data_IF_357043870619
#
_entry.id   IF_357043870619
#
_cell.length_a   1.000
_cell.length_b   1.000
_cell.length_c   1.000
_cell.angle_alpha   90.00
_cell.angle_beta   90.00
_cell.angle_gamma   90.00
#
_symmetry.space_group_name_H-M   'P 1'
#
loop_
_entity.id
_entity.type
_entity.pdbx_description
1 polymer ?
#
# COMPACT_ATOMS: atom_id res chain seq x y z
N UNK A 1 11.50 18.91 -8.18
CA UNK A 1 11.37 17.94 -8.86
C UNK A 1 10.15 17.74 -8.95
N UNK A 2 9.47 17.31 -10.31
CA UNK A 2 8.28 17.19 -10.59
C UNK A 2 7.54 15.97 -10.02
N UNK A 3 6.72 15.37 -9.25
CA UNK A 3 6.03 14.12 -8.17
C UNK A 3 5.55 13.61 -9.82
N UNK A 4 5.78 12.19 -10.16
CA UNK A 4 5.08 11.50 -11.69
C UNK A 4 4.38 10.46 -10.90
N UNK A 5 4.87 9.92 -9.92
CA UNK A 5 3.87 8.87 -9.13
C UNK A 5 3.61 8.82 -7.84
N UNK A 6 3.10 9.35 -7.00
CA UNK A 6 2.36 9.43 -5.20
C UNK A 6 2.34 8.27 -5.15
N UNK A 7 1.98 7.25 -5.70
CA UNK A 7 1.92 6.20 -4.99
C UNK A 7 3.06 4.90 -4.54
N UNK A 8 4.26 5.18 -5.74
CA UNK A 8 5.55 5.01 -5.48
C UNK A 8 6.01 5.61 -4.77
N UNK A 9 6.22 7.01 -4.39
CA UNK A 9 6.77 7.61 -3.25
C UNK A 9 5.99 7.36 -2.11
N UNK A 10 4.75 6.93 -1.95
CA UNK A 10 3.95 6.75 -0.41
C UNK A 10 4.77 5.29 -0.11
N UNK A 11 4.51 4.46 -1.15
CA UNK A 11 5.54 2.87 -0.81
C UNK A 11 7.06 3.46 -0.91
N UNK A 12 7.64 4.21 -1.09
CA UNK A 12 9.35 4.46 -0.75
C UNK A 12 9.42 5.06 0.95
N UNK A 13 8.69 5.75 1.15
CA UNK A 13 8.77 5.96 2.06
C UNK A 13 8.38 5.72 3.42
N UNK A 14 7.62 4.59 3.26
CA UNK A 14 7.03 3.73 4.24
C UNK A 14 8.04 2.44 4.32
N UNK A 15 8.68 2.07 3.11
CA UNK A 15 9.80 1.25 3.32
C UNK A 15 11.13 2.07 3.53
N UNK A 16 11.24 3.27 3.69
CA UNK A 16 12.71 3.42 4.27
C UNK A 16 12.23 4.16 5.83
N UNK A 17 11.50 4.32 5.93
CA UNK A 17 11.00 4.71 7.38
C UNK A 17 11.06 3.44 8.21
N UNK A 18 10.47 2.13 7.70
CA UNK A 18 10.60 0.67 8.23
C UNK A 18 11.73 -0.01 8.37
N UNK A 19 12.52 0.80 6.92
CA UNK A 19 14.20 -0.09 6.81
C UNK A 19 15.28 0.98 8.15
N UNK A 20 14.59 2.20 8.50
CA UNK A 20 15.24 2.66 9.72
C UNK A 20 15.06 3.08 10.91
N UNK A 21 13.82 1.58 11.18
CA UNK A 21 13.00 1.64 11.87
C UNK A 21 12.35 2.91 13.16
N UNK A 22 11.89 3.99 11.95
CA UNK A 22 11.00 5.06 12.30
C UNK A 22 9.63 4.32 12.71
N UNK A 23 9.12 4.95 13.71
CA UNK A 23 7.61 4.54 14.41
C UNK A 23 6.84 5.14 13.63
N UNK A 24 6.67 6.20 12.61
CA UNK A 24 5.94 6.24 11.68
C UNK A 24 6.65 7.05 10.32
N UNK A 25 5.68 7.47 9.47
CA UNK A 25 5.86 7.80 7.93
C UNK A 25 4.93 8.78 7.90
N UNK A 26 5.27 10.05 7.69
CA UNK A 26 4.61 10.81 6.72
C UNK A 26 4.52 10.99 5.63
N UNK A 27 3.60 11.90 4.83
CA UNK A 27 3.57 11.99 3.49
C UNK A 27 2.71 13.41 3.44
N UNK A 28 2.03 14.19 1.99
CA UNK A 28 1.11 14.65 1.02
C UNK A 28 -0.01 13.74 1.61
N UNK A 29 -1.05 13.91 1.73
CA UNK A 29 -2.07 13.77 1.96
C UNK A 29 -2.81 13.31 0.32
N UNK A 30 -3.64 11.94 -0.08
CA UNK A 30 -4.51 11.51 -0.80
C UNK A 30 -5.32 10.84 -0.38
N UNK A 31 -6.23 11.43 -1.38
CA UNK A 31 -7.71 9.99 -0.68
C UNK A 31 -7.30 8.36 -1.39
N UNK A 32 -6.42 8.53 -2.45
CA UNK A 32 -6.23 7.33 -2.60
C UNK A 32 -4.79 6.34 -1.53
N UNK A 33 -4.22 7.21 -1.31
CA UNK A 33 -3.46 7.07 -0.22
C UNK A 33 -3.69 6.44 0.94
N UNK A 34 -4.91 7.22 1.48
CA UNK A 34 -5.67 6.85 2.92
C UNK A 34 -6.28 5.40 2.23
N UNK A 35 -7.02 5.20 1.36
CA UNK A 35 -7.23 4.33 0.91
C UNK A 35 -5.97 2.60 0.45
N UNK A 36 -5.39 3.03 0.42
CA UNK A 36 -4.50 2.15 0.62
C UNK A 36 -3.80 1.38 1.97
N UNK A 37 -3.64 2.90 2.82
CA UNK A 37 -3.53 2.91 4.21
C UNK A 37 -4.45 2.26 4.98
N UNK A 38 -5.89 2.37 4.76
CA UNK A 38 -6.69 1.45 5.00
C UNK A 38 -6.66 -0.26 4.87
N UNK A 39 -6.20 -0.37 3.78
CA UNK A 39 -6.05 -1.79 3.18
C UNK A 39 -4.55 -2.12 4.60
N UNK A 40 -3.95 -1.67 4.58
CA UNK A 40 -2.46 -1.54 5.23
C UNK A 40 -2.90 -2.14 7.05
N UNK A 41 -3.67 -1.84 7.33
CA UNK A 41 -4.42 -1.78 8.81
C UNK A 41 -5.02 -2.69 8.72
N UNK A 42 -5.95 -2.75 8.16
CA UNK A 42 -6.84 -4.20 7.63
C UNK A 42 -6.36 -5.96 7.65
N UNK A 43 -5.22 -5.45 7.11
CA UNK A 43 -4.31 -6.60 6.65
C UNK A 43 -2.96 -6.82 8.23
N UNK A 44 -3.56 -5.62 8.62
CA UNK A 44 -1.82 -5.75 9.91
C UNK A 44 -0.88 -5.45 9.52
N UNK A 45 -0.51 -4.86 8.71
CA UNK A 45 0.74 -4.29 8.44
C UNK A 45 1.13 -3.43 8.97
N UNK A 46 0.20 -1.99 9.40
CA UNK A 46 0.44 -1.11 9.91
C UNK A 46 -0.68 -1.10 11.39
N UNK A 47 0.00 -0.40 12.43
CA UNK A 47 -1.15 -0.12 13.59
C UNK A 47 -2.09 0.53 13.13
N UNK A 48 -2.26 1.61 12.54
CA UNK A 48 -2.84 3.00 12.30
C UNK A 48 -2.56 4.27 11.34
N UNK A 49 -3.62 4.97 11.19
CA UNK A 49 -2.80 6.21 10.62
C UNK A 49 -3.47 7.49 11.02
N UNK A 50 -3.58 8.56 10.98
CA UNK A 50 -3.82 9.91 11.16
C UNK A 50 -4.03 10.67 9.64
N UNK A 51 -4.76 11.99 9.95
CA UNK A 51 -4.42 13.00 9.17
C UNK A 51 -4.02 14.20 9.70
N UNK A 52 -3.12 15.29 9.81
CA UNK A 52 -2.74 16.46 10.50
C UNK A 52 -2.79 17.77 9.02
N UNK A 53 -2.90 18.24 9.98
CA UNK A 53 -2.85 19.77 9.26
C UNK A 53 -1.24 20.32 8.81
N UNK A 54 -1.06 20.81 7.53
CA UNK A 54 0.29 21.37 6.98
C UNK A 54 -0.21 22.36 6.83
N UNK A 55 1.06 23.40 6.39
CA UNK A 55 1.20 24.77 6.15
C UNK A 55 0.18 24.09 5.13
N UNK A 56 0.77 23.54 3.56
CA UNK A 56 -0.18 23.25 2.30
C UNK A 56 -0.94 22.41 2.70
N UNK A 57 -2.34 22.42 2.73
CA UNK A 57 -3.06 20.96 2.74
C UNK A 57 -3.01 20.06 3.71
N UNK A 58 -2.12 18.79 3.77
CA UNK A 58 -2.79 17.75 5.15
C UNK A 58 -1.98 16.44 4.35
N UNK A 59 -1.13 16.27 5.73
CA UNK A 59 -0.50 15.20 5.98
C UNK A 59 -0.99 13.70 6.09
N UNK A 60 -0.88 12.61 5.63
CA UNK A 60 -0.98 11.21 5.95
C UNK A 60 0.55 11.00 6.68
N UNK A 61 0.02 10.39 8.23
CA UNK A 61 0.95 9.50 8.88
C UNK A 61 0.89 8.35 9.12
N UNK A 62 1.61 7.71 8.92
CA UNK A 62 1.16 6.23 9.06
C UNK A 62 2.06 5.59 10.27
N UNK A 63 1.27 5.03 11.21
CA UNK A 63 2.02 4.38 12.44
C UNK A 63 2.43 2.95 12.19
N UNK A 64 3.99 2.50 11.72
CA UNK A 64 4.17 1.29 11.49
C UNK A 64 4.25 0.11 12.74
N UNK A 65 4.36 -0.91 12.44
CA UNK A 65 4.14 -2.04 13.34
C UNK A 65 5.40 -2.67 13.60
N UNK A 66 6.02 -3.32 14.96
CA UNK A 66 6.80 -3.83 14.62
C UNK A 66 6.94 -4.75 16.15
N UNK A 67 6.74 -6.32 16.12
CA UNK A 67 7.30 -6.90 16.98
C UNK A 67 7.83 -6.92 18.37
N UNK A 68 7.48 -7.44 19.22
CA UNK A 68 8.50 -7.33 20.58
C UNK A 68 9.39 -7.59 20.39
N UNK A 69 9.94 -8.56 19.53
CA UNK A 69 11.55 -8.89 19.22
C UNK A 69 12.24 -7.59 17.88
N UNK A 70 11.52 -6.56 17.99
CA UNK A 70 11.64 -5.89 16.75
C UNK A 70 11.77 -6.28 15.10
N UNK A 71 10.66 -7.37 14.92
CA UNK A 71 11.10 -7.60 13.52
C UNK A 71 9.62 -6.75 13.14
N UNK A 72 9.98 -6.42 11.93
CA UNK A 72 9.15 -5.54 11.17
C UNK A 72 7.98 -5.92 10.35
N UNK A 73 6.40 -5.71 10.67
CA UNK A 73 5.40 -6.29 10.12
C UNK A 73 5.54 -6.00 8.48
N UNK A 74 6.18 -5.44 7.82
CA UNK A 74 6.43 -5.29 6.30
C UNK A 74 7.64 -5.57 6.26
N UNK A 75 7.52 -6.89 5.51
CA UNK A 75 9.39 -7.11 4.83
C UNK A 75 9.88 -6.29 3.48
N UNK A 76 8.45 -6.53 2.70
CA UNK A 76 8.70 -5.82 1.23
C UNK A 76 7.68 -5.07 1.03
N UNK A 77 7.68 -4.48 0.35
CA UNK A 77 6.95 -3.02 -0.41
C UNK A 77 7.28 -3.24 -1.82
N UNK A 78 6.29 -2.97 -3.11
CA UNK A 78 6.38 -3.06 -3.93
C UNK A 78 5.88 -2.65 -5.21
N UNK A 79 6.36 -1.25 -5.97
CA UNK A 79 4.87 -1.12 -6.52
C UNK A 79 5.16 -1.79 -7.98
N UNK A 80 4.50 -2.39 -8.57
CA UNK A 80 3.76 -2.97 -10.12
C UNK A 80 3.46 -2.62 -10.91
N UNK A 81 2.35 -1.99 -11.01
CA UNK A 81 1.93 -1.33 -12.27
C UNK A 81 2.74 0.53 -12.43
N UNK A 82 3.02 0.97 -13.28
CA UNK A 82 3.56 2.22 -13.04
C UNK A 82 3.28 2.88 -14.22
N UNK A 83 3.22 4.31 -14.19
CA UNK A 83 2.91 5.46 -15.56
C UNK A 83 3.56 4.47 -16.66
N UNK A 84 4.62 4.22 -16.64
CA UNK A 84 5.34 4.01 -18.22
C UNK A 84 4.97 2.33 -18.90
N UNK A 85 4.67 1.80 -17.57
CA UNK A 85 3.82 0.28 -18.30
C UNK A 85 3.16 -0.31 -16.94
N UNK A 86 1.46 0.40 -17.59
CA UNK A 86 0.28 -0.38 -16.79
C UNK A 86 0.47 -1.93 -16.76
N UNK A 87 0.19 -2.62 -15.30
CA UNK A 87 -0.40 -4.05 -14.99
C UNK A 87 -1.79 -4.26 -14.90
N UNK A 88 -2.32 -4.72 -16.05
CA UNK A 88 -3.68 -5.48 -15.20
C UNK A 88 -3.78 -6.51 -15.27
N UNK A 89 -4.99 -7.39 -14.04
CA UNK A 89 -4.80 -8.37 -13.60
C UNK A 89 -6.29 -9.28 -14.12
N UNK A 90 -6.58 -9.92 -15.23
CA UNK A 90 -8.05 -10.17 -15.51
C UNK A 90 -8.37 -11.22 -13.59
N UNK A 91 -9.88 -11.82 -13.52
CA UNK A 91 -10.28 -12.18 -12.46
C UNK A 91 -9.95 -13.61 -12.15
N UNK A 92 -9.62 -14.21 -13.52
CA UNK A 92 -8.82 -15.82 -13.33
C UNK A 92 -7.14 -15.87 -13.10
N UNK A 93 -6.65 -14.88 -13.25
CA UNK A 93 -5.47 -14.62 -13.10
C UNK A 93 -4.73 -13.57 -12.11
N UNK A 94 -5.56 -13.98 -11.15
CA UNK A 94 -4.98 -12.53 -9.89
C UNK A 94 -3.62 -13.00 -9.53
N UNK A 95 -3.06 -11.94 -9.29
CA UNK A 95 -1.47 -12.23 -8.55
C UNK A 95 -1.26 -12.75 -7.16
N UNK A 96 -0.67 -13.68 -6.91
CA UNK A 96 -0.32 -14.48 -5.34
C UNK A 96 0.97 -13.67 -5.25
N UNK A 97 0.78 -13.25 -3.97
CA UNK A 97 2.18 -12.09 -3.29
C UNK A 97 3.00 -13.65 -2.38
N UNK A 98 4.19 -14.22 -2.60
CA UNK A 98 4.08 -15.23 -2.10
C UNK A 98 3.56 -16.25 -1.82
N UNK A 99 3.33 -17.13 -3.26
CA UNK A 99 2.07 -17.75 -2.93
C UNK A 99 0.52 -17.87 -2.20
N UNK A 100 0.20 -16.38 -1.70
CA UNK A 100 -0.50 -16.51 -0.81
C UNK A 100 -0.30 -15.70 0.66
N UNK A 101 0.54 -15.75 1.17
CA UNK A 101 1.51 -15.30 2.40
C UNK A 101 1.30 -13.43 2.03
N UNK A 102 1.74 -13.05 1.14
CA UNK A 102 1.86 -11.88 1.25
C UNK A 102 -0.01 -11.06 0.60
N UNK A 103 -0.12 -9.62 0.40
CA UNK A 103 -0.65 -9.07 -0.28
C UNK A 103 -0.51 -8.34 -1.59
N UNK A 104 -1.60 -8.59 -2.68
CA UNK A 104 -2.08 -7.78 -3.86
C UNK A 104 -2.84 -6.51 -3.25
N UNK A 105 -2.22 -5.19 -4.27
CA UNK A 105 -3.25 -4.46 -3.56
C UNK A 105 -3.88 -4.08 -5.06
N UNK A 106 -5.15 -4.10 -5.94
CA UNK A 106 -5.70 -3.76 -7.20
C UNK A 106 -6.25 -3.18 -6.75
N UNK A 107 -6.71 -1.84 -7.99
CA UNK A 107 -7.48 -0.89 -8.46
C UNK A 107 -8.49 -1.56 -9.25
N UNK A 108 -9.76 -1.88 -8.64
CA UNK A 108 -10.90 -2.46 -9.98
C UNK A 108 -11.93 -1.14 -9.64
N UNK A 109 -13.03 -1.63 -10.41
CA UNK A 109 -14.36 -0.89 -10.80
C UNK A 109 -15.35 -0.41 -9.49
N UNK A 110 -14.96 -1.64 -8.53
CA UNK A 110 -15.57 -1.76 -7.54
C UNK A 110 -14.64 -0.83 -6.04
N UNK A 111 -13.94 -0.38 -6.46
CA UNK A 111 -12.61 0.25 -5.73
C UNK A 111 -11.21 -0.51 -5.49
N UNK A 112 -10.51 0.07 -4.74
CA UNK A 112 -9.38 -0.57 -4.11
C UNK A 112 -9.57 -2.10 -3.06
N UNK A 113 -9.24 -3.13 -3.48
CA UNK A 113 -9.33 -4.85 -3.13
C UNK A 113 -7.91 -5.44 -3.33
N UNK A 114 -8.20 -6.24 -2.33
CA UNK A 114 -7.04 -7.28 -1.98
C UNK A 114 -7.04 -8.19 -3.05
N UNK A 115 -6.17 -9.07 -3.33
CA UNK A 115 -6.08 -9.87 -4.53
C UNK A 115 -7.47 -11.23 -3.78
N UNK A 116 -7.46 -11.15 -2.05
CA UNK A 116 -8.99 -12.52 -1.82
C UNK A 116 -9.45 -11.74 -1.91
N UNK A 117 -9.83 -10.15 -1.96
CA UNK A 117 -11.64 -9.58 -1.95
C UNK A 117 -11.74 -10.10 -3.54
N UNK A 118 -10.59 -9.31 -3.90
CA UNK A 118 -11.09 -9.41 -5.63
C UNK A 118 -11.67 -10.89 -6.24
N UNK A 119 -10.76 -12.02 -5.66
CA UNK A 119 -10.87 -13.38 -6.15
C UNK A 119 -12.65 -13.34 -5.67
N UNK A 120 -12.72 -13.40 -4.38
CA UNK A 120 -13.86 -13.60 -3.48
C UNK A 120 -15.11 -12.72 -4.41
N UNK A 121 -14.97 -11.77 -5.20
CA UNK A 121 -16.08 -10.70 -6.32
C UNK A 121 -16.02 -11.00 -7.27
N UNK A 122 -15.00 -12.06 -8.11
CA UNK A 122 -14.74 -11.99 -9.34
C UNK A 122 -14.73 -11.18 -10.16
N UNK A 123 -13.72 -9.95 -9.80
CA UNK A 123 -13.24 -9.07 -10.48
C UNK A 123 -12.01 -8.63 -10.46
N UNK A 124 -11.42 -8.92 -11.92
CA UNK A 124 -10.32 -8.04 -11.95
C UNK A 124 -9.77 -6.58 -12.06
N UNK A 125 -8.31 -5.73 -12.08
CA UNK A 125 -8.05 -4.61 -12.39
C UNK A 125 -6.44 -4.06 -12.55
N UNK A 126 -6.07 -2.75 -12.31
CA UNK A 126 -5.09 -2.50 -12.36
C UNK A 126 -4.22 -2.80 -11.01
N UNK A 127 -3.13 -3.81 -11.18
CA UNK A 127 -1.65 -4.19 -10.12
C UNK A 127 -1.05 -3.15 -9.59
N UNK A 128 -1.56 -2.64 -8.47
CA UNK A 128 -1.36 -1.44 -8.17
C UNK A 128 0.31 -2.05 -7.31
N UNK A 129 0.48 -2.09 -6.28
CA UNK A 129 1.67 -2.64 -5.68
C UNK A 129 0.99 -4.60 -4.64
N UNK A 130 2.60 -4.88 -4.66
CA UNK A 130 2.38 -6.12 -3.44
C UNK A 130 2.97 -5.72 -2.20
N UNK A 131 2.63 -6.43 -1.32
CA UNK A 131 2.91 -6.08 0.07
C UNK A 131 3.26 -7.53 0.65
N UNK A 132 4.43 -7.74 1.17
CA UNK A 132 4.90 -9.04 2.20
C UNK A 132 5.94 -8.73 3.80
#
# INVERSE_FOLDING_TARGET
>A
MTMTDPIADMLTRIRNASGAYHETASMPYSKLKVRIADILKAEGYILGWTEEEAEVGKNLILELKYSDSRERAISGIRRISKPGLRVYAKSTNLPKVLGGLGVAILSTSSGLLTDKQAAKKGVGGEVLAYIW
#
